data_IF_334633581290
#
_entry.id   IF_334633581290
#
_cell.length_a   1.000
_cell.length_b   1.000
_cell.length_c   1.000
_cell.angle_alpha   90.00
_cell.angle_beta   90.00
_cell.angle_gamma   90.00
#
_symmetry.space_group_name_H-M   'P 1'
#
loop_
_entity.id
_entity.type
_entity.pdbx_description
1 polymer ?
#
# COMPACT_ATOMS: atom_id res chain seq x y z
N UNK A 1 -24.49 -15.11 -9.10
CA UNK A 1 -22.88 -14.73 -8.51
C UNK A 1 -22.88 -13.78 -8.63
N UNK A 2 -22.17 -13.00 -7.49
CA UNK A 2 -22.39 -11.69 -7.11
C UNK A 2 -21.29 -10.88 -8.60
N UNK A 3 -21.87 -10.35 -9.41
CA UNK A 3 -21.31 -9.41 -10.08
C UNK A 3 -20.27 -8.14 -9.16
N UNK A 4 -19.17 -7.72 -9.23
CA UNK A 4 -18.85 -6.83 -8.61
C UNK A 4 -18.80 -5.30 -9.18
N UNK A 5 -19.37 -4.42 -9.34
CA UNK A 5 -19.56 -3.14 -10.50
C UNK A 5 -18.06 -3.19 -10.84
N UNK A 6 -18.04 -2.97 -11.87
CA UNK A 6 -16.47 -2.18 -12.73
C UNK A 6 -15.80 -1.06 -12.02
N UNK A 7 -16.94 -0.16 -11.43
CA UNK A 7 -16.18 0.85 -10.69
C UNK A 7 -15.58 0.41 -9.08
N UNK A 8 -16.07 -0.52 -8.83
CA UNK A 8 -15.55 -1.15 -7.71
C UNK A 8 -14.05 -1.40 -8.03
N UNK A 9 -13.94 -2.18 -8.87
CA UNK A 9 -13.08 -2.86 -9.58
C UNK A 9 -11.64 -1.02 -9.71
N UNK A 10 -12.43 -1.15 -10.24
CA UNK A 10 -11.68 0.64 -11.09
C UNK A 10 -11.13 1.24 -9.59
N UNK A 11 -11.64 1.73 -8.84
CA UNK A 11 -11.40 2.11 -7.54
C UNK A 11 -10.92 1.22 -6.62
N UNK A 12 -10.51 0.32 -6.66
CA UNK A 12 -9.74 -0.55 -6.04
C UNK A 12 -8.23 -0.53 -7.14
N UNK A 13 -7.89 -0.48 -8.06
CA UNK A 13 -6.76 -0.84 -8.72
C UNK A 13 -6.12 0.94 -8.70
N UNK A 14 -6.79 1.82 -9.13
CA UNK A 14 -6.47 3.09 -8.96
C UNK A 14 -5.87 2.83 -7.58
N UNK A 15 -6.64 2.82 -6.52
CA UNK A 15 -6.33 2.76 -4.85
C UNK A 15 -5.19 1.91 -4.54
N UNK A 16 -4.92 1.29 -5.20
CA UNK A 16 -3.31 -0.09 -5.57
C UNK A 16 -2.50 0.57 -5.73
N UNK A 17 -2.68 1.11 -6.79
CA UNK A 17 -1.46 1.90 -7.87
C UNK A 17 -0.94 3.68 -7.05
N UNK A 18 -2.23 3.85 -6.21
CA UNK A 18 -1.30 5.10 -5.46
C UNK A 18 -0.92 4.53 -3.97
N UNK A 19 -1.43 3.57 -3.20
CA UNK A 19 -0.67 3.19 -2.78
C UNK A 19 1.10 2.40 -2.65
N UNK A 20 0.98 1.73 -4.05
CA UNK A 20 2.21 1.46 -4.12
C UNK A 20 3.22 2.40 -3.98
N UNK A 21 2.89 3.32 -4.81
CA UNK A 21 3.82 5.03 -4.96
C UNK A 21 3.46 5.72 -3.73
N UNK A 22 3.09 5.70 -2.75
CA UNK A 22 3.11 5.86 -1.80
C UNK A 22 4.25 5.11 -0.64
N UNK A 23 4.00 3.91 -0.77
CA UNK A 23 5.04 2.52 -0.62
C UNK A 23 6.45 3.41 -0.87
N UNK A 24 6.59 3.50 -1.98
CA UNK A 24 8.05 3.48 -2.25
C UNK A 24 8.67 5.14 -2.04
N UNK A 25 7.78 6.11 -2.30
CA UNK A 25 8.01 7.88 -1.30
C UNK A 25 8.23 7.80 0.30
N UNK A 26 7.57 6.69 0.77
CA UNK A 26 7.85 6.50 2.38
C UNK A 26 9.32 4.95 2.36
N UNK A 27 9.62 4.71 1.25
CA UNK A 27 10.99 4.00 0.95
C UNK A 27 11.62 4.37 1.24
N UNK A 28 12.02 6.23 0.22
CA UNK A 28 12.59 6.79 0.02
C UNK A 28 12.74 7.72 1.21
N UNK A 29 12.06 8.58 2.06
CA UNK A 29 12.13 8.68 3.28
C UNK A 29 12.63 7.82 3.99
N UNK A 30 12.45 7.22 4.39
CA UNK A 30 13.17 6.05 5.74
C UNK A 30 14.69 5.95 5.47
N UNK A 31 15.26 5.44 3.87
CA UNK A 31 16.53 5.49 3.01
C UNK A 31 16.93 6.87 3.55
N UNK A 32 16.55 7.96 3.68
CA UNK A 32 17.17 9.37 3.72
C UNK A 32 17.31 9.96 5.24
N UNK A 33 16.93 8.82 6.00
CA UNK A 33 16.62 8.93 7.54
C UNK A 33 18.71 8.65 7.85
N UNK A 34 19.39 9.76 8.53
CA UNK A 34 20.11 9.51 9.27
C UNK A 34 20.13 8.55 10.00
N UNK A 35 21.20 7.26 10.18
CA UNK A 35 21.30 6.13 11.52
C UNK A 35 22.23 6.83 12.81
N UNK A 36 21.11 7.56 13.44
CA UNK A 36 21.01 8.11 14.61
C UNK A 36 20.23 7.71 16.09
N UNK A 37 20.37 7.66 16.99
CA UNK A 37 18.85 7.76 18.42
C UNK A 37 18.33 9.03 17.94
N UNK A 38 18.91 10.04 17.37
CA UNK A 38 17.91 10.93 17.43
C UNK A 38 16.39 10.96 16.56
N UNK A 39 16.64 9.97 15.17
CA UNK A 39 15.91 9.91 14.44
C UNK A 39 15.85 8.81 13.84
N UNK A 40 16.15 7.70 15.34
CA UNK A 40 15.47 6.05 15.51
C UNK A 40 13.79 6.22 15.75
N UNK A 41 13.32 7.60 16.11
CA UNK A 41 11.79 7.49 16.50
C UNK A 41 10.99 8.16 15.21
N UNK A 42 11.78 8.37 14.45
CA UNK A 42 10.94 8.94 12.51
C UNK A 42 11.07 7.50 12.01
N UNK A 43 12.64 7.51 11.93
CA UNK A 43 12.77 5.92 11.08
C UNK A 43 11.66 4.85 11.46
N UNK A 44 11.19 4.09 13.16
CA UNK A 44 10.32 3.76 13.27
C UNK A 44 8.56 4.34 12.74
N UNK A 45 8.34 5.23 13.07
CA UNK A 45 7.20 5.94 12.61
C UNK A 45 7.14 5.82 10.75
N UNK A 46 8.21 6.19 10.15
CA UNK A 46 7.66 5.74 8.64
C UNK A 46 7.74 3.98 8.26
N UNK A 47 8.66 3.61 9.09
CA UNK A 47 8.34 1.55 9.44
C UNK A 47 7.10 1.70 9.70
N UNK A 48 6.56 1.68 10.38
CA UNK A 48 4.96 1.73 11.12
C UNK A 48 4.13 1.50 10.18
N UNK A 49 4.32 3.33 9.39
CA UNK A 49 3.01 3.52 8.37
C UNK A 49 3.50 2.76 7.36
N UNK A 50 4.83 2.22 6.90
CA UNK A 50 4.75 1.25 5.14
C UNK A 50 3.89 0.13 5.99
N UNK A 51 4.18 -0.57 7.15
CA UNK A 51 3.53 -1.98 7.78
C UNK A 51 2.14 -2.10 7.39
N UNK A 52 1.52 -0.43 7.76
CA UNK A 52 0.25 -0.82 7.63
C UNK A 52 -0.14 -0.37 5.92
N UNK A 53 0.35 0.30 5.47
CA UNK A 53 0.48 0.57 3.80
C UNK A 53 0.33 -0.57 3.43
N UNK A 54 1.42 -1.24 3.43
CA UNK A 54 1.84 -2.69 3.05
C UNK A 54 0.38 -3.92 3.18
N UNK A 55 -0.05 -3.86 4.35
CA UNK A 55 -1.53 -4.78 4.63
C UNK A 55 -2.42 -3.98 3.72
N UNK A 56 -2.58 -2.66 3.38
CA UNK A 56 -3.65 -2.01 2.39
C UNK A 56 -3.44 -3.03 1.18
N UNK A 57 -2.34 -2.72 0.40
CA UNK A 57 -1.89 -2.98 -0.56
C UNK A 57 -2.38 -4.57 -0.88
N UNK A 58 -2.09 -5.20 0.22
CA UNK A 58 -2.70 -6.38 0.44
C UNK A 58 -3.85 -7.08 0.29
N UNK A 59 -4.78 -6.19 0.71
CA UNK A 59 -6.45 -6.75 0.44
C UNK A 59 -6.88 -5.96 -1.09
N UNK A 60 -6.27 -4.64 -1.72
CA UNK A 60 -6.82 -4.54 -2.67
C UNK A 60 -6.38 -5.35 -3.83
N UNK A 61 -5.14 -6.22 -3.53
CA UNK A 61 -4.38 -7.47 -4.28
C UNK A 61 -5.04 -8.27 -4.60
N UNK A 62 -5.83 -8.90 -3.20
CA UNK A 62 -7.06 -9.67 -3.13
C UNK A 62 -7.97 -9.68 -4.07
N UNK A 63 -8.54 -8.24 -3.82
CA UNK A 63 -9.97 -7.83 -4.51
C UNK A 63 -9.95 -8.01 -5.81
N UNK A 64 -8.71 -7.31 -6.32
CA UNK A 64 -8.31 -7.74 -8.17
C UNK A 64 -8.36 -8.85 -8.22
N UNK A 65 -7.80 -10.05 -7.45
CA UNK A 65 -7.48 -11.27 -8.18
C UNK A 65 -9.31 -12.14 -7.61
N UNK A 66 -9.98 -11.82 -6.46
CA UNK A 66 -11.04 -12.31 -6.83
C UNK A 66 -12.20 -11.65 -7.55
N UNK A 67 -11.96 -11.28 -8.15
CA UNK A 67 -12.39 -10.15 -9.56
C UNK A 67 -11.82 -10.99 -10.34
N UNK A 68 -10.41 -11.46 -11.21
CA UNK A 68 -10.09 -11.41 -12.26
C UNK A 68 -10.43 -13.66 -12.03
N UNK A 69 -10.63 -13.86 -11.20
CA UNK A 69 -11.17 -15.32 -11.21
C UNK A 69 -12.33 -15.76 -11.38
N UNK A 70 -13.33 -14.73 -11.52
CA UNK A 70 -14.57 -14.27 -12.00
C UNK A 70 -15.07 -14.05 -13.07
N UNK A 71 -14.20 -13.97 -13.79
CA UNK A 71 -14.66 -13.42 -15.30
C UNK A 71 -14.02 -14.31 -16.81
#
# INVERSE_FOLDING_TARGET
MRQVPFEVLMHAENALSESEGAYEVLSMWLDSIPESEEFHGEACKVSAIMSLLHKSIGELVKAREAYSAKS
#
